data_IF_702148746156
#
_entry.id   IF_702148746156
#
_cell.length_a   1.000
_cell.length_b   1.000
_cell.length_c   1.000
_cell.angle_alpha   90.00
_cell.angle_beta   90.00
_cell.angle_gamma   90.00
#
_symmetry.space_group_name_H-M   'P 1'
#
loop_
_entity.id
_entity.type
_entity.pdbx_description
1 polymer ?
#
# COMPACT_ATOMS: atom_id res chain seq x y z
N UNK A 1 16.50 24.66 -36.22
CA UNK A 1 14.99 24.53 -35.87
C UNK A 1 14.92 23.30 -35.50
N UNK A 2 15.80 23.45 -34.11
CA UNK A 2 15.74 21.88 -33.33
C UNK A 2 13.98 21.21 -33.11
N UNK A 3 13.86 19.87 -33.42
CA UNK A 3 12.38 19.39 -33.57
C UNK A 3 12.26 19.10 -32.02
N UNK A 4 11.66 19.68 -31.23
CA UNK A 4 11.45 19.31 -29.89
C UNK A 4 9.89 18.67 -30.02
N UNK A 5 10.08 17.29 -30.23
CA UNK A 5 9.25 16.30 -29.83
C UNK A 5 8.71 16.42 -28.30
N UNK A 6 8.07 17.06 -27.99
CA UNK A 6 7.34 16.64 -26.77
C UNK A 6 6.70 14.91 -26.72
N UNK A 7 7.01 14.48 -25.20
CA UNK A 7 6.54 13.05 -25.10
C UNK A 7 5.24 13.29 -25.18
N UNK A 8 4.41 12.90 -26.28
CA UNK A 8 2.86 12.44 -25.67
C UNK A 8 2.75 11.63 -25.08
N UNK A 9 1.90 12.46 -23.59
CA UNK A 9 0.94 11.59 -22.87
C UNK A 9 0.06 10.90 -23.05
N UNK A 10 0.79 9.64 -23.62
CA UNK A 10 -0.73 8.95 -23.99
C UNK A 10 -1.56 8.55 -22.83
N UNK A 11 -3.15 9.14 -22.92
CA UNK A 11 -4.19 9.35 -22.40
C UNK A 11 -4.30 7.91 -22.63
N UNK A 12 -4.21 6.99 -23.06
CA UNK A 12 -4.58 5.67 -23.41
C UNK A 12 -4.39 4.70 -22.09
N UNK A 13 -5.46 4.79 -21.14
CA UNK A 13 -5.66 3.88 -20.10
C UNK A 13 -5.67 1.95 -20.49
N UNK A 14 -4.49 1.38 -20.47
CA UNK A 14 -5.07 0.18 -20.92
C UNK A 14 -6.02 -0.63 -20.77
N UNK A 15 -6.80 -1.54 -21.34
CA UNK A 15 -7.74 -2.32 -20.62
C UNK A 15 -7.50 -2.85 -19.33
N UNK A 16 -6.23 -3.67 -19.27
CA UNK A 16 -5.89 -4.21 -18.24
C UNK A 16 -5.50 -3.06 -16.94
N UNK A 17 -5.79 -2.01 -17.06
CA UNK A 17 -5.69 -0.97 -16.05
C UNK A 17 -6.57 -1.10 -15.37
N UNK A 18 -7.94 -1.42 -15.69
CA UNK A 18 -9.21 -1.54 -14.20
C UNK A 18 -8.70 -2.33 -13.17
N UNK A 19 -8.59 -3.52 -13.28
CA UNK A 19 -8.44 -4.40 -12.34
C UNK A 19 -7.23 -4.08 -11.31
N UNK A 20 -6.46 -3.51 -11.90
CA UNK A 20 -4.99 -2.83 -11.52
C UNK A 20 -4.99 -1.79 -10.42
N UNK A 21 -6.13 -0.83 -11.32
CA UNK A 21 -6.45 0.38 -10.07
C UNK A 21 -7.39 -0.52 -9.68
N UNK A 22 -8.23 -0.88 -9.28
CA UNK A 22 -9.26 -1.48 -8.35
C UNK A 22 -8.24 -1.87 -7.42
N UNK A 23 -7.07 -3.13 -7.70
CA UNK A 23 -6.62 -3.84 -6.46
C UNK A 23 -5.94 -2.71 -5.40
N UNK A 24 -4.86 -1.62 -6.35
CA UNK A 24 -4.34 -0.45 -5.33
C UNK A 24 -5.18 0.00 -4.58
N UNK A 25 -6.34 0.91 -5.51
CA UNK A 25 -7.45 1.36 -4.40
C UNK A 25 -7.64 0.42 -3.22
N UNK A 26 -8.36 -0.68 -3.61
CA UNK A 26 -8.45 -1.94 -2.42
C UNK A 26 -7.34 -1.63 -1.22
N UNK A 27 -6.06 -1.83 -1.46
CA UNK A 27 -5.43 -1.75 -0.72
C UNK A 27 -4.72 -0.53 0.13
N UNK A 28 -5.02 1.06 -0.45
CA UNK A 28 -4.99 1.89 0.01
C UNK A 28 -6.02 2.41 1.11
N UNK A 29 -7.47 1.83 0.51
CA UNK A 29 -8.94 2.15 1.35
C UNK A 29 -8.01 1.33 2.35
N UNK A 30 -7.73 0.01 2.77
CA UNK A 30 -7.46 -0.64 3.93
C UNK A 30 -6.29 -0.15 4.69
N UNK A 31 -5.23 0.64 4.20
CA UNK A 31 -4.67 1.59 5.22
C UNK A 31 -5.03 2.89 5.78
N UNK A 32 -6.34 3.39 5.30
CA UNK A 32 -6.68 4.56 5.58
C UNK A 32 -7.86 4.18 6.52
N UNK A 33 -8.34 2.86 6.10
CA UNK A 33 -9.42 2.78 7.38
C UNK A 33 -8.47 2.05 8.76
N UNK A 34 -7.66 1.67 8.62
CA UNK A 34 -6.60 1.04 9.81
C UNK A 34 -6.24 2.59 10.33
N UNK A 35 -5.28 2.91 9.84
CA UNK A 35 -5.21 5.08 10.36
C UNK A 35 -6.60 5.44 10.94
N UNK A 36 -7.96 5.21 10.20
CA UNK A 36 -9.20 6.17 10.83
C UNK A 36 -9.47 5.67 12.08
N UNK A 37 -8.86 4.30 12.53
CA UNK A 37 -9.52 3.76 14.07
C UNK A 37 -9.10 4.22 14.72
N UNK A 38 -8.00 4.79 14.74
CA UNK A 38 -7.16 5.83 15.57
C UNK A 38 -8.00 6.97 16.00
N UNK A 39 -8.80 7.40 14.98
CA UNK A 39 -9.91 8.72 15.64
C UNK A 39 -10.90 8.00 15.73
N UNK A 40 -11.72 8.82 16.88
CA UNK A 40 -13.05 8.23 17.66
C UNK A 40 -13.69 8.86 16.91
N UNK A 41 -14.10 8.90 15.58
CA UNK A 41 -15.22 9.48 14.20
C UNK A 41 -15.69 8.66 13.28
N UNK A 42 -16.80 7.62 13.17
CA UNK A 42 -16.36 6.85 11.23
C UNK A 42 -17.96 7.62 10.99
N UNK A 43 -17.93 7.98 9.92
CA UNK A 43 -19.16 8.38 8.74
C UNK A 43 -19.62 7.02 8.77
N UNK A 44 -21.02 6.23 9.19
CA UNK A 44 -21.87 5.24 8.68
C UNK A 44 -21.91 5.09 7.22
N UNK A 45 -21.58 4.49 6.38
CA UNK A 45 -21.73 4.63 4.71
C UNK A 45 -23.38 4.64 5.31
N UNK A 46 -24.02 5.42 4.06
CA UNK A 46 -25.39 5.34 3.97
C UNK A 46 -25.65 4.31 2.47
N UNK A 47 -27.27 4.25 1.77
CA UNK A 47 -27.31 3.51 1.07
C UNK A 47 -27.40 1.68 1.27
N UNK A 48 -27.71 1.21 -0.11
CA UNK A 48 -27.83 -0.04 -0.27
C UNK A 48 -26.78 -0.58 -0.43
N UNK A 49 -25.85 -1.43 0.08
CA UNK A 49 -24.71 -2.21 -0.70
C UNK A 49 -25.34 -4.04 -0.78
N UNK A 50 -24.55 -5.13 -1.48
CA UNK A 50 -24.37 -6.07 -2.28
C UNK A 50 -23.98 -6.95 -0.96
N UNK A 51 -24.50 -7.79 -0.58
CA UNK A 51 -23.70 -9.17 0.08
C UNK A 51 -22.54 -9.30 -0.20
N UNK A 52 -20.99 -9.05 0.38
CA UNK A 52 -19.85 -9.97 -0.21
C UNK A 52 -19.08 -8.30 -0.80
N UNK A 53 -19.84 -7.52 -0.85
CA UNK A 53 -19.03 -6.24 -0.99
C UNK A 53 -18.08 -5.92 0.04
N UNK A 54 -16.71 -5.82 -0.20
CA UNK A 54 -15.60 -5.52 0.31
C UNK A 54 -15.90 -4.28 1.72
N UNK A 55 -15.58 -4.93 2.60
CA UNK A 55 -15.34 -4.05 3.62
C UNK A 55 -15.77 -2.55 3.86
N UNK A 56 -13.95 -2.57 3.16
CA UNK A 56 -12.95 -1.37 2.87
C UNK A 56 -13.54 -0.14 2.02
N UNK A 57 -13.99 -1.08 0.95
CA UNK A 57 -14.57 -0.51 -0.05
C UNK A 57 -15.92 0.46 0.51
N UNK A 58 -16.84 -0.41 1.10
CA UNK A 58 -18.06 0.33 1.62
C UNK A 58 -17.59 1.26 2.56
N UNK A 59 -16.26 1.21 3.62
CA UNK A 59 -16.01 2.31 4.78
C UNK A 59 -16.05 3.71 3.63
N UNK A 60 -14.80 3.14 2.72
CA UNK A 60 -14.29 4.44 1.83
C UNK A 60 -15.31 4.85 0.99
N UNK A 61 -16.69 4.74 0.52
CA UNK A 61 -17.78 5.22 -0.03
C UNK A 61 -18.41 6.08 1.30
N UNK A 62 -18.61 5.55 2.21
CA UNK A 62 -19.20 6.79 3.40
C UNK A 62 -17.89 7.75 3.71
N UNK A 63 -16.84 7.67 3.55
CA UNK A 63 -15.80 8.52 3.86
C UNK A 63 -16.16 9.82 2.63
N UNK A 64 -16.01 9.52 1.52
CA UNK A 64 -16.20 9.97 0.19
C UNK A 64 -17.79 10.72 0.23
N UNK A 65 -18.61 10.01 1.02
CA UNK A 65 -20.03 10.11 0.99
C UNK A 65 -20.27 11.40 2.10
N UNK A 66 -19.98 12.89 1.54
CA UNK A 66 -19.87 13.87 2.57
C UNK A 66 -21.13 14.37 2.76
N UNK A 67 -22.34 14.43 2.27
CA UNK A 67 -23.04 14.95 2.12
C UNK A 67 -24.40 14.01 2.70
N UNK A 68 -24.10 12.29 2.83
CA UNK A 68 -24.59 11.60 3.15
C UNK A 68 -26.00 11.08 2.63
N UNK A 69 -26.12 11.78 1.18
CA UNK A 69 -26.97 10.99 0.19
C UNK A 69 -27.30 9.93 -0.25
N UNK A 70 -26.26 8.91 -0.04
CA UNK A 70 -25.80 7.54 -0.50
C UNK A 70 -25.78 7.02 -1.62
N UNK A 71 -24.73 8.51 -2.24
CA UNK A 71 -24.12 8.13 -3.56
C UNK A 71 -22.94 9.14 -3.64
N UNK A 72 -22.25 9.15 -4.68
CA UNK A 72 -21.20 9.49 -4.77
C UNK A 72 -21.45 10.71 -5.83
N UNK A 73 -21.18 12.10 -5.49
CA UNK A 73 -20.87 13.14 -6.99
C UNK A 73 -19.70 13.17 -7.49
N UNK A 74 -19.63 13.84 -8.40
CA UNK A 74 -17.92 14.30 -8.75
C UNK A 74 -17.12 15.19 -7.72
N UNK A 75 -17.83 15.98 -6.80
CA UNK A 75 -17.47 16.74 -6.23
C UNK A 75 -16.94 16.03 -5.52
N UNK A 76 -17.53 14.71 -4.57
CA UNK A 76 -17.01 13.92 -3.68
C UNK A 76 -15.90 13.29 -4.02
N UNK A 77 -16.05 12.71 -5.44
CA UNK A 77 -14.80 11.99 -5.88
C UNK A 77 -13.84 12.79 -6.17
N UNK A 78 -13.51 14.49 -6.85
CA UNK A 78 -12.88 15.31 -7.10
C UNK A 78 -11.57 14.90 -6.86
N UNK A 79 -11.13 14.76 -5.50
CA UNK A 79 -10.20 14.77 -4.79
C UNK A 79 -9.04 13.41 -5.52
N UNK A 80 -10.05 12.34 -5.40
CA UNK A 80 -9.43 11.34 -6.05
C UNK A 80 -9.50 11.00 -7.51
N UNK A 81 -9.82 11.93 -8.39
CA UNK A 81 -10.20 11.78 -9.69
C UNK A 81 -8.55 12.81 -10.48
N UNK A 82 -8.33 13.89 -9.35
CA UNK A 82 -7.29 15.01 -10.06
C UNK A 82 -6.00 14.21 -9.31
N UNK A 83 -5.58 13.25 -8.59
CA UNK A 83 -4.56 12.96 -8.54
C UNK A 83 -3.47 12.98 -10.09
N UNK A 84 -2.62 13.91 -9.89
CA UNK A 84 -1.42 13.87 -10.88
C UNK A 84 -1.05 12.46 -11.54
N UNK A 85 -0.76 11.65 -10.49
CA UNK A 85 0.45 10.46 -10.60
C UNK A 85 -0.62 9.86 -10.88
N UNK A 86 -2.12 9.27 -10.56
CA UNK A 86 -2.89 8.71 -11.20
C UNK A 86 -3.92 8.73 -12.37
N UNK A 87 -3.48 9.07 -13.84
CA UNK A 87 -4.51 9.40 -14.78
C UNK A 87 -5.20 8.49 -15.42
N UNK A 88 -4.88 7.36 -14.88
CA UNK A 88 -5.80 6.03 -15.38
C UNK A 88 -7.22 6.21 -14.11
N UNK A 89 -7.02 6.76 -12.80
CA UNK A 89 -8.30 6.61 -11.93
C UNK A 89 -9.39 7.16 -12.23
N UNK A 90 -9.18 8.60 -12.57
CA UNK A 90 -10.71 9.33 -13.91
C UNK A 90 -11.12 8.43 -14.60
N UNK A 91 -10.62 8.03 -15.47
CA UNK A 91 -11.84 6.64 -16.64
C UNK A 91 -12.19 5.59 -16.01
N UNK A 92 -11.56 4.86 -14.98
CA UNK A 92 -11.68 3.81 -13.93
C UNK A 92 -13.02 4.09 -13.20
N UNK A 93 -13.24 5.52 -12.77
CA UNK A 93 -14.40 5.57 -11.55
C UNK A 93 -15.34 6.28 -12.71
N UNK A 94 -15.24 6.70 -14.01
CA UNK A 94 -16.05 6.92 -14.64
C UNK A 94 -16.67 5.57 -15.69
N UNK A 95 -15.97 4.38 -15.19
CA UNK A 95 -16.27 3.42 -15.55
C UNK A 95 -17.11 2.32 -14.79
N UNK A 96 -17.36 2.86 -13.29
CA UNK A 96 -18.34 1.92 -12.66
C UNK A 96 -19.27 2.77 -12.60
N UNK A 97 -19.81 4.62 -13.25
CA UNK A 97 -21.18 4.30 -12.98
C UNK A 97 -21.97 3.65 -14.21
N UNK A 98 -22.77 2.54 -14.44
CA UNK A 98 -23.19 1.53 -15.06
C UNK A 98 -24.73 1.77 -15.42
N UNK A 99 -24.74 2.52 -14.61
CA UNK A 99 -26.27 3.29 -15.70
C UNK A 99 -25.94 4.38 -15.95
N UNK A 100 -25.39 4.84 -16.14
CA UNK A 100 -24.89 6.32 -16.82
C UNK A 100 -25.80 7.74 -16.09
N UNK A 101 -26.11 7.43 -14.73
CA UNK A 101 -26.87 8.35 -14.17
C UNK A 101 -26.07 9.74 -14.11
N UNK A 102 -24.64 10.00 -13.62
CA UNK A 102 -23.50 10.80 -13.22
C UNK A 102 -22.75 10.68 -11.91
N UNK A 103 -23.91 9.81 -10.98
CA UNK A 103 -23.32 9.02 -9.63
C UNK A 103 -23.27 7.69 -9.51
N UNK A 104 -22.30 7.55 -8.62
CA UNK A 104 -21.56 6.53 -8.29
C UNK A 104 -22.41 5.82 -6.96
N UNK A 105 -23.56 4.74 -7.63
CA UNK A 105 -24.46 4.59 -5.85
C UNK A 105 -23.48 3.37 -5.21
N UNK A 106 -23.80 2.80 -3.94
CA UNK A 106 -23.58 1.98 -3.28
C UNK A 106 -23.39 0.61 -3.84
N UNK A 107 -24.43 0.16 -4.96
CA UNK A 107 -24.28 -1.08 -6.05
C UNK A 107 -22.69 -1.14 -6.67
N UNK A 108 -22.90 0.12 -7.34
CA UNK A 108 -22.05 0.43 -8.72
C UNK A 108 -20.58 0.24 -7.98
N UNK A 109 -20.44 1.32 -7.05
CA UNK A 109 -19.15 1.38 -6.11
C UNK A 109 -18.61 -0.27 -5.92
N UNK A 110 -19.88 -1.29 -5.26
CA UNK A 110 -18.98 -2.36 -4.92
C UNK A 110 -19.12 -3.32 -6.11
N UNK A 111 -19.28 -3.40 -7.01
CA UNK A 111 -19.04 -3.53 -8.33
C UNK A 111 -18.33 -3.41 -9.08
N UNK A 112 -17.13 -2.54 -9.32
CA UNK A 112 -16.20 -1.23 -9.69
C UNK A 112 -15.24 -2.26 -9.10
N UNK A 113 -15.34 -2.65 -7.57
CA UNK A 113 -14.35 -3.68 -6.80
C UNK A 113 -14.32 -5.23 -6.87
N UNK A 114 -15.51 -5.74 -7.57
CA UNK A 114 -15.60 -7.41 -7.70
C UNK A 114 -14.72 -7.75 -8.10
N UNK A 115 -13.84 -7.61 -9.02
CA UNK A 115 -12.70 -8.35 -9.40
C UNK A 115 -11.32 -7.73 -8.83
N UNK A 116 -11.19 -6.91 -7.30
CA UNK A 116 -10.34 -6.59 -6.88
C UNK A 116 -9.67 -7.48 -6.15
N UNK A 117 -8.65 -8.08 -6.14
CA UNK A 117 -7.41 -9.08 -5.63
C UNK A 117 -6.59 -8.02 -5.19
N UNK A 118 -6.92 -8.55 -3.82
CA UNK A 118 -5.33 -8.12 -2.93
C UNK A 118 -4.20 -9.28 -3.09
N UNK A 119 -2.86 -8.40 -2.69
CA UNK A 119 -1.46 -9.02 -3.26
C UNK A 119 -1.88 -10.85 -3.07
N UNK A 120 -1.63 -11.17 -2.18
CA UNK A 120 -1.45 -12.70 -1.69
C UNK A 120 -2.31 -13.65 -2.55
N UNK A 121 -3.96 -12.98 -2.28
CA UNK A 121 -5.11 -13.51 -3.18
C UNK A 121 -4.66 -13.72 -4.57
N UNK A 122 -3.91 -12.56 -5.21
CA UNK A 122 -3.40 -12.45 -6.76
C UNK A 122 -2.47 -13.51 -7.23
N UNK A 123 -1.25 -13.48 -6.66
CA UNK A 123 -0.39 -14.48 -6.40
C UNK A 123 -1.05 -16.02 -6.18
N UNK A 124 -1.56 -16.28 -5.23
CA UNK A 124 -2.28 -17.72 -4.89
C UNK A 124 -3.25 -18.45 -6.24
N UNK A 125 -3.81 -17.43 -6.87
CA UNK A 125 -4.51 -17.94 -8.17
C UNK A 125 -3.57 -18.17 -9.12
N UNK A 126 -2.48 -17.98 -9.21
CA UNK A 126 -1.59 -18.15 -10.28
C UNK A 126 -0.56 -19.35 -10.07
N UNK A 127 -0.11 -19.56 -8.51
CA UNK A 127 0.82 -20.71 -7.68
C UNK A 127 0.21 -21.83 -7.92
N UNK A 128 1.26 -22.70 -7.69
CA UNK A 128 1.45 -24.26 -7.94
C UNK A 128 1.30 -24.61 -6.61
N UNK A 129 0.44 -26.04 -6.09
CA UNK A 129 0.32 -25.93 -4.51
C UNK A 129 1.37 -25.81 -3.82
N UNK A 130 2.54 -26.55 -4.34
CA UNK A 130 3.99 -26.45 -3.54
C UNK A 130 4.58 -25.30 -3.19
N UNK A 131 4.17 -24.26 -3.74
CA UNK A 131 4.83 -22.57 -3.52
C UNK A 131 3.42 -21.68 -3.85
N UNK A 132 2.09 -22.23 -3.38
CA UNK A 132 0.90 -21.03 -3.44
C UNK A 132 1.27 -20.62 -1.80
N UNK A 133 1.07 -18.94 -1.75
CA UNK A 133 1.51 -18.47 -0.66
C UNK A 133 0.36 -18.67 0.08
N UNK A 134 0.32 -18.45 1.34
CA UNK A 134 -0.57 -18.74 2.71
C UNK A 134 -1.18 -17.22 2.55
N UNK A 135 -2.61 -17.11 2.53
CA UNK A 135 -3.06 -15.82 2.74
C UNK A 135 -4.21 -15.71 3.65
N UNK A 136 -4.40 -14.58 4.35
CA UNK A 136 -5.55 -14.66 5.09
C UNK A 136 -6.49 -14.63 4.71
N UNK A 137 -8.37 -14.37 5.74
CA UNK A 137 -9.40 -14.28 4.66
C UNK A 137 -9.65 -12.77 4.16
N UNK A 138 -9.01 -12.09 4.38
CA UNK A 138 -9.02 -11.07 3.97
C UNK A 138 -8.40 -10.81 1.99
N UNK A 139 -7.24 -11.73 2.39
CA UNK A 139 -6.51 -11.60 0.86
C UNK A 139 -5.08 -11.40 0.72
N UNK A 140 -4.37 -10.94 2.10
CA UNK A 140 -3.20 -10.45 2.59
C UNK A 140 -2.26 -11.63 2.89
N UNK A 141 -1.16 -11.74 2.95
CA UNK A 141 -0.23 -12.55 3.19
C UNK A 141 -0.46 -13.08 4.60
N UNK A 142 -0.37 -14.02 5.08
CA UNK A 142 -0.01 -14.19 6.64
C UNK A 142 1.50 -14.38 6.67
N UNK A 143 1.81 -13.89 8.20
CA UNK A 143 3.24 -13.22 8.62
C UNK A 143 4.48 -14.65 8.24
N UNK A 144 3.61 -15.75 8.27
CA UNK A 144 4.55 -16.85 8.24
C UNK A 144 4.21 -17.59 6.78
N UNK A 145 4.74 -17.75 5.50
CA UNK A 145 5.08 -18.49 4.48
C UNK A 145 5.79 -19.25 4.33
N UNK A 146 5.98 -20.21 3.40
CA UNK A 146 6.30 -21.96 3.25
C UNK A 146 6.36 -21.96 2.36
N UNK A 147 7.51 -22.59 1.57
CA UNK A 147 7.35 -23.22 0.30
C UNK A 147 8.17 -24.36 0.42
N UNK A 148 7.05 -25.34 0.54
CA UNK A 148 6.77 -26.64 0.78
C UNK A 148 7.81 -27.55 0.05
N UNK A 149 8.08 -27.46 -1.60
CA UNK A 149 8.86 -28.38 -2.44
C UNK A 149 10.47 -27.85 -1.65
N UNK A 150 10.53 -26.79 -1.37
CA UNK A 150 12.04 -26.30 -0.55
C UNK A 150 12.09 -27.06 1.15
N UNK A 151 11.11 -26.93 1.99
CA UNK A 151 11.10 -26.99 3.35
C UNK A 151 11.74 -25.98 3.72
N UNK A 152 11.41 -24.93 3.31
CA UNK A 152 11.73 -23.51 3.39
C UNK A 152 10.48 -22.78 3.93
N UNK A 153 10.70 -21.95 5.14
CA UNK A 153 9.70 -20.57 5.77
C UNK A 153 10.37 -19.35 6.13
N UNK A 154 9.76 -18.75 6.19
CA UNK A 154 10.02 -16.97 6.22
C UNK A 154 8.80 -16.22 6.78
N UNK A 155 9.84 -14.94 7.35
CA UNK A 155 8.28 -13.96 7.70
C UNK A 155 8.20 -13.04 6.77
N UNK A 156 6.85 -12.53 6.46
CA UNK A 156 6.65 -11.60 5.52
C UNK A 156 5.81 -10.23 6.27
N UNK A 157 5.88 -9.44 5.74
CA UNK A 157 4.65 -8.52 6.23
C UNK A 157 3.25 -8.70 5.10
N UNK A 158 1.94 -7.83 5.37
CA UNK A 158 1.09 -8.49 4.98
C UNK A 158 1.15 -8.18 3.39
N UNK A 159 2.11 -7.61 3.17
CA UNK A 159 2.40 -7.11 1.08
C UNK A 159 2.90 -7.99 0.39
N UNK A 160 3.77 -9.03 2.03
CA UNK A 160 4.42 -10.03 0.93
C UNK A 160 6.21 -10.12 1.25
N UNK A 161 6.42 -8.74 1.35
CA UNK A 161 7.96 -8.43 1.96
C UNK A 161 8.62 -9.41 2.38
N UNK A 162 9.51 -10.14 2.37
CA UNK A 162 10.30 -10.84 3.41
C UNK A 162 11.50 -10.32 4.09
N UNK A 163 10.77 -10.03 5.62
CA UNK A 163 12.05 -9.59 6.50
C UNK A 163 13.39 -10.30 6.66
N UNK A 164 14.50 -9.78 6.29
CA UNK A 164 15.60 -10.40 6.29
C UNK A 164 16.00 -11.21 7.86
N UNK A 165 16.61 -12.29 7.28
CA UNK A 165 17.28 -13.32 7.99
C UNK A 165 16.08 -14.17 8.38
N UNK A 166 14.88 -13.82 8.20
CA UNK A 166 13.61 -14.86 8.96
C UNK A 166 13.70 -16.35 8.12
N UNK A 167 14.72 -16.79 7.06
CA UNK A 167 14.41 -18.10 6.50
C UNK A 167 15.02 -18.60 7.72
N UNK A 168 14.02 -20.15 7.01
CA UNK A 168 14.54 -21.29 7.88
C UNK A 168 14.15 -22.47 7.36
N UNK A 169 15.01 -23.61 7.44
CA UNK A 169 15.17 -24.81 6.61
C UNK A 169 14.35 -25.91 7.31
N UNK A 170 13.15 -26.68 7.53
CA UNK A 170 12.46 -27.48 8.39
C UNK A 170 11.53 -27.10 9.30
N UNK A 171 11.72 -25.60 10.08
CA UNK A 171 11.13 -25.22 11.43
C UNK A 171 10.26 -24.21 10.48
N UNK A 172 9.18 -24.07 11.10
CA UNK A 172 8.89 -22.40 11.20
C UNK A 172 9.64 -21.48 12.04
N UNK A 173 9.12 -20.22 11.29
CA UNK A 173 10.02 -19.06 12.57
C UNK A 173 8.75 -18.72 13.42
N UNK A 174 8.96 -17.86 14.00
CA UNK A 174 8.38 -17.23 15.45
C UNK A 174 7.79 -15.63 14.76
N UNK A 175 6.76 -15.66 13.58
CA UNK A 175 6.82 -14.10 12.93
C UNK A 175 6.49 -13.33 13.62
N UNK A 176 5.12 -13.58 15.17
CA UNK A 176 4.39 -12.82 15.96
C UNK A 176 5.34 -12.14 16.65
N UNK A 177 6.06 -12.79 17.13
CA UNK A 177 7.47 -12.13 18.23
C UNK A 177 7.76 -10.67 17.14
N UNK A 178 8.29 -11.13 15.51
CA UNK A 178 9.06 -10.06 14.82
C UNK A 178 8.11 -8.88 14.44
N UNK A 179 7.01 -9.65 14.08
CA UNK A 179 5.77 -8.40 13.49
C UNK A 179 5.75 -6.91 14.23
N UNK A 180 5.29 -7.82 15.82
CA UNK A 180 5.05 -7.20 17.00
C UNK A 180 6.28 -6.30 17.11
N UNK A 181 7.82 -6.91 17.40
CA UNK A 181 8.98 -5.47 17.84
C UNK A 181 8.74 -4.57 16.87
N UNK A 182 8.54 -5.11 15.19
CA UNK A 182 8.29 -3.51 14.50
C UNK A 182 7.67 -2.85 14.66
N UNK A 183 6.11 -2.98 14.75
CA UNK A 183 5.10 -2.61 15.39
C UNK A 183 5.74 -1.78 16.43
N UNK A 184 6.37 -2.02 17.59
CA UNK A 184 6.84 -1.28 18.70
C UNK A 184 7.85 -0.27 18.34
N UNK A 185 8.43 -0.09 17.30
CA UNK A 185 9.56 0.42 16.89
C UNK A 185 11.10 0.04 17.18
N UNK A 186 11.29 -1.14 17.02
CA UNK A 186 12.28 -1.79 17.82
C UNK A 186 13.44 -3.02 17.16
N UNK A 187 12.91 -2.62 15.65
CA UNK A 187 13.60 -3.74 14.81
C UNK A 187 13.75 -2.44 13.42
N UNK A 188 15.39 -2.43 13.56
CA UNK A 188 15.77 -1.45 12.78
C UNK A 188 15.81 -2.57 11.46
N UNK A 189 14.87 -2.82 10.73
CA UNK A 189 15.21 -2.99 9.09
C UNK A 189 15.94 -2.40 8.40
N UNK A 190 16.81 -3.04 7.33
CA UNK A 190 17.15 -2.29 6.29
C UNK A 190 16.84 -1.73 5.43
N UNK A 191 16.39 0.14 6.42
CA UNK A 191 16.70 1.23 5.36
C UNK A 191 17.66 1.35 4.79
N UNK A 192 18.53 1.49 3.95
CA UNK A 192 19.74 2.72 3.90
C UNK A 192 19.29 3.71 4.19
N UNK A 193 19.99 4.07 5.88
CA UNK A 193 20.46 5.27 6.22
C UNK A 193 20.76 5.78 5.27
N UNK A 194 20.57 7.21 4.49
CA UNK A 194 20.92 7.99 3.81
C UNK A 194 21.02 8.98 4.45
N UNK A 195 22.59 8.98 5.73
CA UNK A 195 22.99 9.37 6.45
C UNK A 195 23.25 10.91 6.11
N UNK A 196 22.32 12.13 6.30
CA UNK A 196 22.30 13.31 6.26
C UNK A 196 23.25 13.66 7.02
N UNK A 197 24.66 13.96 6.64
CA UNK A 197 25.75 14.65 7.26
C UNK A 197 24.77 16.54 7.39
N UNK A 198 24.25 16.90 8.52
CA UNK A 198 24.09 18.10 8.91
C UNK A 198 25.37 18.12 10.14
N UNK A 199 26.58 18.47 9.94
CA UNK A 199 27.59 19.37 10.53
C UNK A 199 26.85 21.06 11.11
N UNK A 200 26.09 20.94 11.83
CA UNK A 200 25.81 22.03 12.38
C UNK A 200 26.76 22.03 13.10
N UNK A 201 27.78 23.87 13.34
CA UNK A 201 29.01 23.80 14.00
C UNK A 201 28.67 24.44 15.15
N UNK A 202 29.22 23.93 16.37
CA UNK A 202 29.54 24.85 17.41
C UNK A 202 30.80 25.44 18.67
N UNK A 203 30.91 26.57 18.02
CA UNK A 203 32.64 26.96 18.28
C UNK A 203 32.39 26.97 19.89
N UNK A 204 33.18 26.56 20.76
CA UNK A 204 33.70 26.76 21.81
C UNK A 204 34.82 26.59 21.77
N UNK A 205 35.19 27.68 21.86
CA UNK A 205 37.56 27.73 22.02
C UNK A 205 37.25 27.76 23.45
N UNK A 206 38.60 26.98 24.13
CA UNK A 206 39.69 27.01 25.31
C UNK A 206 40.30 26.19 25.01
N UNK A 207 41.62 26.83 24.52
CA UNK A 207 42.97 26.83 24.73
C UNK A 207 44.00 25.67 26.06
N UNK A 208 44.91 25.17 25.00
CA UNK A 208 46.29 24.80 25.87
C UNK A 208 46.87 23.95 24.84
N UNK A 209 47.91 24.37 23.88
CA UNK A 209 49.74 23.92 23.72
C UNK A 209 49.84 22.89 24.13
N UNK A 210 50.63 22.36 22.88
CA UNK A 210 51.24 21.31 23.10
C UNK A 210 52.33 21.24 21.72
N UNK A 211 53.59 21.61 21.15
CA UNK A 211 54.11 21.11 20.30
C UNK A 211 54.89 19.94 20.64
N UNK A 212 55.04 18.96 19.09
CA UNK A 212 56.24 17.94 18.64
C UNK A 212 55.88 17.63 17.22
N UNK A 213 56.71 17.75 16.49
CA UNK A 213 56.60 17.58 14.91
C UNK A 213 56.82 15.75 15.13
N UNK A 214 56.87 15.73 13.61
CA UNK A 214 57.38 14.08 13.31
C UNK A 214 56.95 12.80 12.87
N UNK A 215 57.38 11.87 11.91
CA UNK A 215 56.73 11.79 10.78
C UNK A 215 56.24 10.96 10.06
N UNK A 216 55.73 10.95 8.54
CA UNK A 216 54.95 9.57 8.29
C UNK A 216 56.45 8.76 7.55
N UNK A 217 55.85 7.23 8.00
CA UNK A 217 57.06 6.68 7.45
C UNK A 217 55.75 5.13 7.05
N UNK A 218 56.01 4.82 5.51
CA UNK A 218 55.15 3.51 5.22
C UNK A 218 53.86 3.22 5.05
#
# INVERSE_FOLDING_TARGET
MYNVQSPSRNTDCPTSSKPAMANRLLDWFSVVMADSKHRRQHPKPKGHFPIGCQSEVRWMFGHLDSDSDGRLSLSELYGLEHDQNEPCLKPFLDACDTDSDIFVSGPEWCGCFSKAERPCAAVRRRSSPDSAPTCDSRGYYRSTQCHRGLGLCWCVDPHGVEFAGTRTRGAKPDCDMIVNKISSGGLKTNSVDLDDDEDGGTDSAQDLEGSADQPLDF
#
